data_IF_738636561984
#
_entry.id   IF_738636561984
#
_cell.length_a   1.000
_cell.length_b   1.000
_cell.length_c   1.000
_cell.angle_alpha   90.00
_cell.angle_beta   90.00
_cell.angle_gamma   90.00
#
_symmetry.space_group_name_H-M   'P 1'
#
loop_
_entity.id
_entity.type
_entity.pdbx_description
1 polymer ?
#
# COMPACT_ATOMS: atom_id res chain seq x y z
N UNK A 1 14.26 30.64 44.69
CA UNK A 1 14.62 29.97 42.83
C UNK A 1 13.31 29.18 43.11
N UNK A 2 12.51 28.62 42.11
CA UNK A 2 11.75 27.44 42.31
C UNK A 2 10.76 27.40 40.49
N UNK A 3 11.36 26.32 39.53
CA UNK A 3 11.35 25.93 38.86
C UNK A 3 9.90 25.95 38.88
N UNK A 4 8.34 26.16 38.39
CA UNK A 4 6.97 25.58 37.69
C UNK A 4 6.70 26.35 36.09
N UNK A 5 6.90 25.10 35.14
CA UNK A 5 6.51 24.36 34.77
C UNK A 5 5.94 24.91 33.50
N UNK A 6 6.65 24.22 32.00
CA UNK A 6 6.49 24.51 31.27
C UNK A 6 5.12 23.46 30.58
N UNK A 7 3.99 23.46 30.52
CA UNK A 7 2.88 22.81 30.07
C UNK A 7 1.57 23.78 29.50
N UNK A 8 2.10 24.52 28.30
CA UNK A 8 0.71 24.79 27.50
C UNK A 8 0.81 23.84 26.46
N UNK A 9 0.21 22.64 26.73
CA UNK A 9 -0.02 21.53 25.39
C UNK A 9 -1.69 21.91 24.87
N UNK A 10 -1.72 22.71 24.39
CA UNK A 10 -2.98 23.37 23.96
C UNK A 10 -3.43 21.89 22.46
N UNK A 11 -3.83 21.38 22.87
CA UNK A 11 -4.28 19.94 21.93
C UNK A 11 -5.34 20.91 20.90
N UNK A 12 -5.18 21.06 19.86
CA UNK A 12 -5.39 21.55 18.64
C UNK A 12 -7.17 20.29 18.11
N UNK A 13 -8.26 20.36 18.43
CA UNK A 13 -9.34 19.80 18.69
C UNK A 13 -9.71 19.35 16.73
N UNK A 14 -9.13 18.13 16.38
CA UNK A 14 -9.20 17.48 15.34
C UNK A 14 -8.30 16.32 14.82
N UNK A 15 -6.99 16.07 15.80
CA UNK A 15 -6.64 14.71 16.11
C UNK A 15 -7.37 13.75 16.35
N UNK A 16 -8.20 13.03 16.58
CA UNK A 16 -8.40 12.42 17.52
C UNK A 16 -9.09 10.94 16.50
N UNK A 17 -9.48 11.34 15.42
CA UNK A 17 -10.42 10.80 14.64
C UNK A 17 -9.21 9.97 13.15
N UNK A 18 -8.72 11.25 12.45
CA UNK A 18 -7.84 10.58 11.19
C UNK A 18 -6.76 9.49 11.91
N UNK A 19 -6.15 9.32 13.37
CA UNK A 19 -4.93 8.72 13.49
C UNK A 19 -5.17 7.57 13.61
N UNK A 20 -6.68 6.90 14.11
CA UNK A 20 -6.91 5.95 14.27
C UNK A 20 -7.57 5.30 12.67
N UNK A 21 -8.09 5.82 12.15
CA UNK A 21 -8.01 5.69 10.44
C UNK A 21 -6.92 5.45 9.96
N UNK A 22 -6.23 6.72 10.19
CA UNK A 22 -4.75 6.31 9.04
C UNK A 22 -4.28 5.46 9.69
N UNK A 23 -3.98 4.87 10.61
CA UNK A 23 -2.78 4.31 11.58
C UNK A 23 -3.22 2.35 11.19
N UNK A 24 -4.70 2.28 10.61
CA UNK A 24 -5.29 1.19 10.38
C UNK A 24 -5.13 1.19 9.01
N UNK A 25 -5.14 1.92 8.52
CA UNK A 25 -5.06 1.86 6.70
C UNK A 25 -3.25 1.77 6.40
N UNK A 26 -2.51 2.01 7.35
CA UNK A 26 -0.96 2.03 7.42
C UNK A 26 -0.32 1.11 7.62
N UNK A 27 -1.13 0.18 8.64
CA UNK A 27 -1.01 -1.42 8.77
C UNK A 27 -1.42 -2.33 7.66
N UNK A 28 -2.94 -2.14 7.17
CA UNK A 28 -3.51 -3.04 6.44
C UNK A 28 -3.21 -3.27 5.14
N UNK A 29 -3.05 -1.53 4.28
CA UNK A 29 -2.25 -1.39 2.97
C UNK A 29 -0.81 -1.88 2.77
N UNK A 30 0.06 -2.05 3.83
CA UNK A 30 1.42 -2.41 3.90
C UNK A 30 1.68 -3.84 3.59
N UNK A 31 1.10 -4.30 3.70
CA UNK A 31 0.71 -6.39 3.49
C UNK A 31 -0.38 -6.57 2.26
N UNK A 32 -1.04 -6.34 1.61
CA UNK A 32 -1.25 -6.72 0.80
C UNK A 32 -0.56 -7.82 -0.22
N UNK A 33 -0.02 -8.48 -0.61
CA UNK A 33 0.77 -9.11 -1.34
C UNK A 33 0.52 -8.79 -2.70
N UNK A 34 1.55 -8.60 -3.64
CA UNK A 34 1.50 -8.08 -5.06
C UNK A 34 1.11 -9.08 -5.59
N UNK A 35 0.84 -10.29 -5.03
CA UNK A 35 -0.12 -11.55 -5.55
C UNK A 35 -1.17 -11.65 -5.36
N UNK A 36 -1.73 -10.61 -4.43
CA UNK A 36 -3.16 -10.67 -4.37
C UNK A 36 -3.86 -9.68 -5.65
N UNK A 37 -3.13 -8.84 -5.71
CA UNK A 37 -3.52 -8.07 -7.10
C UNK A 37 -3.37 -9.03 -8.68
N UNK A 38 -2.39 -9.64 -8.70
CA UNK A 38 -2.26 -10.54 -9.73
C UNK A 38 -3.62 -11.42 -9.51
N UNK A 39 -3.89 -12.41 -8.35
CA UNK A 39 -4.59 -13.07 -8.40
C UNK A 39 -6.31 -12.78 -8.94
N UNK A 40 -6.96 -11.40 -8.29
CA UNK A 40 -7.60 -10.84 -8.86
C UNK A 40 -7.48 -10.21 -10.03
N UNK A 41 -6.75 -9.96 -10.71
CA UNK A 41 -6.64 -10.10 -12.58
C UNK A 41 -6.62 -10.85 -12.78
N UNK A 42 -6.14 -12.44 -12.24
CA UNK A 42 -6.69 -13.71 -12.78
C UNK A 42 -7.83 -14.14 -13.11
N UNK A 43 -8.22 -14.05 -11.89
CA UNK A 43 -9.99 -14.29 -11.60
C UNK A 43 -10.92 -13.33 -12.91
N UNK A 44 -10.46 -12.27 -12.72
CA UNK A 44 -11.12 -10.80 -13.56
C UNK A 44 -11.42 -11.41 -15.02
N UNK A 45 -9.90 -12.37 -15.67
CA UNK A 45 -9.84 -12.89 -17.36
C UNK A 45 -10.68 -13.95 -16.72
N UNK A 46 -10.49 -14.51 -15.74
CA UNK A 46 -11.34 -15.96 -16.25
C UNK A 46 -12.75 -15.77 -15.80
N UNK A 47 -13.43 -15.30 -15.34
CA UNK A 47 -14.34 -14.83 -15.43
C UNK A 47 -15.16 -14.09 -16.71
N UNK A 48 -14.22 -13.08 -17.05
CA UNK A 48 -14.33 -12.80 -18.46
C UNK A 48 -14.50 -13.76 -19.40
N UNK A 49 -13.79 -14.61 -19.84
CA UNK A 49 -14.02 -15.72 -20.40
C UNK A 49 -15.02 -16.78 -20.35
N UNK A 50 -15.03 -16.83 -19.36
CA UNK A 50 -16.45 -18.13 -18.64
C UNK A 50 -17.59 -17.18 -19.45
N UNK A 51 -17.94 -16.02 -19.16
CA UNK A 51 -18.89 -15.13 -19.38
C UNK A 51 -19.06 -15.07 -20.79
N UNK A 52 -18.25 -14.73 -21.47
CA UNK A 52 -17.91 -14.82 -22.91
C UNK A 52 -18.43 -16.35 -23.66
N UNK A 53 -18.18 -17.46 -22.82
CA UNK A 53 -18.56 -18.82 -23.38
C UNK A 53 -19.96 -18.86 -23.30
N UNK A 54 -20.18 -17.77 -22.49
CA UNK A 54 -22.08 -17.88 -22.49
C UNK A 54 -22.46 -17.34 -22.66
N UNK A 55 -22.19 -16.59 -23.98
CA UNK A 55 -22.90 -15.59 -24.92
C UNK A 55 -23.22 -14.36 -24.16
N UNK A 56 -22.62 -14.06 -22.69
CA UNK A 56 -22.83 -12.62 -22.43
C UNK A 56 -21.69 -11.87 -22.28
N UNK A 57 -21.41 -11.19 -23.76
CA UNK A 57 -20.57 -10.76 -24.09
C UNK A 57 -19.83 -9.23 -23.68
N UNK A 58 -21.17 -8.36 -23.20
CA UNK A 58 -21.19 -7.19 -22.83
C UNK A 58 -20.83 -7.25 -21.23
N UNK A 59 -21.10 -8.76 -20.49
CA UNK A 59 -20.67 -8.82 -18.90
C UNK A 59 -19.27 -9.15 -19.42
N UNK A 60 -18.90 -9.97 -20.34
CA UNK A 60 -17.00 -10.28 -20.14
C UNK A 60 -16.42 -9.41 -20.81
N UNK A 61 -16.78 -8.29 -21.55
CA UNK A 61 -16.25 -7.00 -21.38
C UNK A 61 -16.29 -5.97 -20.31
N UNK A 62 -17.04 -6.00 -19.72
CA UNK A 62 -16.81 -5.17 -18.78
C UNK A 62 -16.00 -5.39 -17.31
N UNK A 63 -16.34 -6.82 -17.17
CA UNK A 63 -15.12 -7.50 -16.84
C UNK A 63 -14.11 -7.98 -16.83
N UNK A 64 -13.97 -7.94 -17.94
CA UNK A 64 -12.09 -7.89 -18.41
C UNK A 64 -11.66 -6.51 -19.19
N UNK A 65 -12.59 -5.77 -18.42
CA UNK A 65 -11.97 -3.79 -18.74
C UNK A 65 -10.78 -3.68 -17.47
N UNK A 66 -11.41 -4.73 -15.70
CA UNK A 66 -10.78 -4.25 -14.64
C UNK A 66 -9.21 -4.87 -14.58
N UNK A 67 -9.32 -6.03 -16.00
CA UNK A 67 -7.93 -6.53 -15.39
C UNK A 67 -6.76 -5.33 -15.59
N UNK A 68 -6.45 -4.43 -16.33
CA UNK A 68 -6.00 -3.38 -16.40
C UNK A 68 -5.36 -2.69 -15.08
N UNK A 69 -6.59 -1.93 -14.57
CA UNK A 69 -6.79 -1.42 -13.02
C UNK A 69 -6.40 -2.15 -11.86
N UNK A 70 -6.69 -3.31 -11.96
CA UNK A 70 -6.22 -4.37 -10.96
C UNK A 70 -4.54 -4.66 -10.63
N UNK A 71 -3.70 -4.74 -11.80
CA UNK A 71 -2.33 -4.84 -12.05
C UNK A 71 -2.02 -3.56 -11.65
N UNK A 72 -2.61 -2.44 -12.23
CA UNK A 72 -1.86 -1.17 -11.97
C UNK A 72 -1.64 -0.92 -10.45
N UNK A 73 -2.99 -0.87 -9.76
CA UNK A 73 -2.98 -1.04 -8.49
C UNK A 73 -1.73 -2.32 -7.65
N UNK A 74 -1.64 -3.06 -8.26
CA UNK A 74 -0.74 -4.15 -7.62
C UNK A 74 1.02 -3.57 -7.95
N UNK A 75 0.84 -2.85 -8.94
CA UNK A 75 2.59 -2.22 -9.64
C UNK A 75 2.57 -1.02 -8.64
N UNK A 76 0.93 -0.37 -8.26
CA UNK A 76 1.87 0.58 -7.51
C UNK A 76 2.37 0.82 -6.04
N UNK A 77 1.15 -0.57 -5.64
CA UNK A 77 1.98 -1.14 -4.28
C UNK A 77 3.31 -1.93 -3.97
N UNK A 78 4.06 -2.21 -5.12
CA UNK A 78 5.21 -2.61 -5.52
C UNK A 78 6.19 -1.68 -5.67
N UNK A 79 5.89 -0.63 -6.52
CA UNK A 79 6.50 0.24 -6.39
C UNK A 79 7.19 1.63 -5.32
N UNK A 80 5.88 1.58 -3.99
CA UNK A 80 5.99 2.18 -3.38
C UNK A 80 7.00 1.77 -2.01
N UNK A 81 6.78 0.51 -1.91
CA UNK A 81 7.57 -0.69 -0.98
C UNK A 81 8.75 -0.08 -1.74
N UNK A 82 9.32 -0.26 -3.36
CA UNK A 82 10.69 -0.51 -3.58
C UNK A 82 11.36 0.54 -3.16
N UNK A 83 10.98 2.27 -3.40
CA UNK A 83 11.84 3.45 -2.81
C UNK A 83 11.82 3.72 -1.89
N UNK A 84 11.35 2.76 -0.41
CA UNK A 84 11.44 2.59 0.89
C UNK A 84 12.79 1.64 0.87
N UNK A 85 13.21 0.36 0.68
CA UNK A 85 14.22 -0.20 0.99
C UNK A 85 15.36 0.33 0.24
N UNK A 86 15.97 0.80 -1.27
CA UNK A 86 16.94 1.24 -1.59
C UNK A 86 17.48 2.28 -0.40
N UNK A 87 16.63 3.10 0.55
CA UNK A 87 17.58 4.06 1.21
C UNK A 87 18.29 3.79 2.33
N UNK A 88 17.10 2.33 2.87
CA UNK A 88 18.20 1.64 3.83
C UNK A 88 19.10 0.50 3.75
N UNK A 89 19.32 0.26 2.31
CA UNK A 89 20.83 -0.22 2.22
C UNK A 89 22.04 0.42 2.42
N UNK A 90 21.78 1.57 2.17
CA UNK A 90 22.91 2.89 1.74
C UNK A 90 23.33 2.73 2.88
N UNK A 91 22.22 3.54 4.00
CA UNK A 91 23.00 3.79 5.43
C UNK A 91 23.68 2.29 5.88
N UNK A 92 23.31 1.34 6.40
CA UNK A 92 24.20 -0.12 6.71
C UNK A 92 25.41 -0.18 6.20
N UNK A 93 25.46 0.21 4.64
CA UNK A 93 26.67 -0.16 4.38
C UNK A 93 27.60 1.16 4.80
N UNK A 94 27.63 2.03 4.91
CA UNK A 94 28.57 3.33 5.56
C UNK A 94 28.60 3.49 7.03
N UNK A 95 27.89 2.68 7.95
CA UNK A 95 27.48 2.43 8.97
C UNK A 95 28.83 1.20 9.74
N UNK A 96 28.68 0.35 8.61
CA UNK A 96 29.39 -1.24 9.14
C UNK A 96 30.92 -1.00 8.62
N UNK A 97 31.21 -0.17 7.71
CA UNK A 97 32.47 0.18 7.20
C UNK A 97 33.42 1.21 7.73
N UNK A 98 32.55 1.93 8.61
CA UNK A 98 32.97 2.93 9.71
C UNK A 98 33.33 2.25 11.18
N UNK A 99 32.36 1.48 11.21
CA UNK A 99 32.91 0.61 12.78
C UNK A 99 33.77 -0.57 12.12
N UNK A 100 34.18 -0.45 11.36
CA UNK A 100 35.00 -1.86 11.09
C UNK A 100 36.88 -1.15 10.87
N UNK A 101 36.98 0.01 11.10
CA UNK A 101 37.87 0.87 11.16
C UNK A 101 38.57 1.31 12.19
#
# INVERSE_FOLDING_TARGET
MPYLTDQDHRVIPGQVKEDQVTSYIEKHTSQLPSSFYLGVAGISVAASLVLKLTGRDRDAQFVGQWVAPFLLFGIYNKLVKQHGSDAQVHDRSGEQALRAA
#
